data_IF_012070017800
#
_entry.id   IF_012070017800
#
_cell.length_a   1.000
_cell.length_b   1.000
_cell.length_c   1.000
_cell.angle_alpha   90.00
_cell.angle_beta   90.00
_cell.angle_gamma   90.00
#
_symmetry.space_group_name_H-M   'P 1'
#
loop_
_entity.id
_entity.type
_entity.pdbx_description
1 polymer ?
#
# COMPACT_ATOMS: atom_id res chain seq x y z
N UNK A 1 30.25 -29.27 10.64
CA UNK A 1 29.65 -29.05 9.58
C UNK A 1 28.46 -28.30 9.96
N UNK A 2 28.82 -27.02 10.60
CA UNK A 2 27.92 -26.19 11.08
C UNK A 2 26.83 -25.72 9.85
N UNK A 3 25.23 -26.08 10.46
CA UNK A 3 24.36 -25.84 9.44
C UNK A 3 24.14 -23.96 9.57
N UNK A 4 24.47 -23.59 8.03
CA UNK A 4 24.30 -22.04 7.89
C UNK A 4 22.72 -22.35 7.65
N UNK A 5 22.14 -22.26 8.73
CA UNK A 5 20.88 -21.34 8.88
C UNK A 5 20.41 -19.90 8.48
N UNK A 6 19.81 -19.92 7.35
CA UNK A 6 19.43 -18.59 6.61
C UNK A 6 18.44 -17.83 7.27
N UNK A 7 18.30 -18.00 8.57
CA UNK A 7 17.50 -17.49 9.74
C UNK A 7 18.19 -16.18 10.32
N UNK A 8 19.58 -16.35 10.68
CA UNK A 8 20.63 -15.93 11.29
C UNK A 8 21.07 -14.77 10.52
N UNK A 9 20.74 -14.12 9.21
CA UNK A 9 20.88 -12.99 8.58
C UNK A 9 20.18 -11.55 8.88
N UNK A 10 20.05 -11.01 9.63
CA UNK A 10 19.44 -9.71 9.60
C UNK A 10 18.62 -9.36 8.35
N UNK A 11 19.65 -9.11 7.24
CA UNK A 11 19.26 -8.61 5.94
C UNK A 11 18.52 -9.57 5.09
N UNK A 12 18.36 -11.14 5.61
CA UNK A 12 17.09 -11.82 5.18
C UNK A 12 16.09 -11.98 5.84
N UNK A 13 15.79 -11.47 6.76
CA UNK A 13 14.71 -11.42 7.77
C UNK A 13 13.84 -10.23 7.15
N UNK A 14 14.56 -8.92 6.94
CA UNK A 14 14.41 -7.54 6.21
C UNK A 14 13.69 -7.76 4.72
N UNK A 15 14.35 -8.77 3.91
CA UNK A 15 13.95 -8.86 2.83
C UNK A 15 12.98 -9.68 2.90
N UNK A 16 12.39 -10.92 3.70
CA UNK A 16 11.43 -11.91 3.78
C UNK A 16 10.08 -10.70 4.24
N UNK A 17 10.01 -10.27 5.01
CA UNK A 17 8.73 -9.06 5.80
C UNK A 17 8.28 -8.28 4.44
N UNK A 18 9.48 -7.65 3.63
CA UNK A 18 9.13 -7.03 2.29
C UNK A 18 8.63 -7.73 1.82
N UNK A 19 8.75 -9.08 1.08
CA UNK A 19 8.20 -9.94 0.07
C UNK A 19 6.73 -10.25 0.63
N UNK A 20 6.44 -11.05 2.09
CA UNK A 20 5.38 -11.16 2.96
C UNK A 20 4.37 -9.78 2.76
N UNK A 21 4.78 -8.73 2.75
CA UNK A 21 4.19 -7.35 2.97
C UNK A 21 3.59 -7.45 1.12
N UNK A 22 4.22 -7.46 0.16
CA UNK A 22 3.89 -7.84 -1.16
C UNK A 22 3.17 -8.91 -1.17
N UNK A 23 3.18 -10.09 -0.43
CA UNK A 23 2.26 -10.91 -0.78
C UNK A 23 0.84 -10.77 -0.15
N UNK A 24 0.65 -9.99 0.89
CA UNK A 24 -0.31 -9.81 1.51
C UNK A 24 -1.49 -8.92 0.75
N UNK A 25 -0.79 -7.53 0.33
CA UNK A 25 -1.31 -7.12 -0.95
C UNK A 25 -1.72 -8.14 -2.28
N UNK A 26 -1.22 -8.15 -2.72
CA UNK A 26 -1.55 -9.36 -3.58
C UNK A 26 -2.97 -10.10 -3.60
N UNK A 27 -2.73 -10.47 -2.49
CA UNK A 27 -3.95 -11.92 -1.78
C UNK A 27 -5.05 -10.31 -1.75
N UNK A 28 -5.05 -9.80 -0.84
CA UNK A 28 -6.14 -8.67 -0.98
C UNK A 28 -6.49 -7.76 -2.22
N UNK A 29 -5.60 -7.91 -3.07
CA UNK A 29 -6.11 -6.90 -4.77
C UNK A 29 -6.41 -7.94 -5.39
N UNK A 30 -6.26 -9.44 -5.34
CA UNK A 30 -6.71 -10.63 -5.94
C UNK A 30 -8.34 -10.96 -5.52
N UNK A 31 -8.32 -11.39 -4.35
CA UNK A 31 -9.93 -11.41 -3.37
C UNK A 31 -10.90 -10.06 -3.67
N UNK A 32 -10.14 -8.98 -4.03
CA UNK A 32 -10.73 -7.47 -4.48
C UNK A 32 -11.44 -7.18 -5.84
N UNK A 33 -10.87 -8.30 -7.05
CA UNK A 33 -10.77 -8.25 -7.66
C UNK A 33 -12.04 -9.49 -8.25
N UNK A 34 -12.17 -10.03 -7.59
CA UNK A 34 -13.00 -11.90 -7.48
C UNK A 34 -14.38 -10.90 -7.20
N UNK A 35 -14.31 -10.55 -5.92
CA UNK A 35 -15.28 -10.28 -5.26
C UNK A 35 -16.43 -9.25 -6.17
N UNK A 36 -15.62 -7.94 -6.75
CA UNK A 36 -16.21 -7.08 -7.52
C UNK A 36 -16.93 -7.65 -8.65
N UNK A 37 -15.65 -8.20 -9.47
CA UNK A 37 -16.12 -9.10 -10.80
C UNK A 37 -17.68 -9.59 -10.74
N UNK A 38 -17.70 -11.07 -9.09
CA UNK A 38 -19.24 -11.39 -8.80
C UNK A 38 -20.17 -10.27 -9.03
N UNK A 39 -19.78 -9.32 -8.47
CA UNK A 39 -20.81 -8.47 -7.54
C UNK A 39 -21.62 -7.86 -9.14
N UNK A 40 -20.40 -7.30 -9.76
CA UNK A 40 -20.73 -6.88 -11.37
C UNK A 40 -21.42 -7.36 -12.29
N UNK A 41 -21.05 -8.89 -12.18
CA UNK A 41 -21.85 -10.26 -12.90
C UNK A 41 -23.07 -10.43 -12.12
N UNK A 42 -23.43 -10.31 -10.79
CA UNK A 42 -24.75 -10.68 -10.46
C UNK A 42 -25.64 -9.19 -10.32
N UNK A 43 -25.30 -7.81 -10.50
CA UNK A 43 -25.66 -7.12 -11.16
C UNK A 43 -26.59 -7.11 -12.23
N UNK A 44 -25.23 -7.65 -12.87
CA UNK A 44 -25.90 -7.14 -14.55
C UNK A 44 -26.91 -8.89 -14.62
N UNK A 45 -26.84 -9.38 -14.26
CA UNK A 45 -28.34 -10.36 -13.80
C UNK A 45 -29.09 -10.48 -13.49
N UNK A 46 -29.22 -9.50 -12.31
CA UNK A 46 -30.71 -9.30 -11.81
C UNK A 46 -30.70 -7.77 -11.68
N UNK A 47 -30.50 -6.83 -11.92
CA UNK A 47 -31.56 -5.71 -11.92
C UNK A 47 -30.26 -4.31 -13.00
N UNK A 48 -29.92 -4.34 -14.07
CA UNK A 48 -28.94 -3.27 -15.09
C UNK A 48 -29.79 -2.05 -14.88
N UNK A 49 -30.88 -1.65 -14.16
CA UNK A 49 -31.71 -0.52 -14.03
C UNK A 49 -31.19 0.15 -13.03
N UNK A 50 -30.37 -0.30 -12.22
CA UNK A 50 -30.02 0.06 -10.70
C UNK A 50 -28.65 -0.41 -10.16
N UNK A 51 -27.43 0.03 -10.40
CA UNK A 51 -26.28 -0.83 -9.76
C UNK A 51 -25.88 -0.38 -8.47
N UNK A 52 -26.26 -0.86 -7.79
CA UNK A 52 -25.81 -1.01 -6.10
C UNK A 52 -24.56 -1.22 -6.04
N UNK A 53 -23.25 -1.99 -7.23
CA UNK A 53 -22.04 -2.16 -7.06
C UNK A 53 -21.32 -1.03 -7.07
N UNK A 54 -21.42 0.14 -7.00
CA UNK A 54 -20.58 1.31 -7.23
C UNK A 54 -20.08 1.70 -5.66
N UNK A 55 -21.51 1.53 -4.66
CA UNK A 55 -21.21 1.28 -3.18
C UNK A 55 -19.57 0.42 -2.61
N UNK A 56 -20.22 -0.56 -2.75
CA UNK A 56 -18.98 -1.58 -2.07
C UNK A 56 -17.57 -1.27 -3.02
N UNK A 57 -17.73 -1.13 -4.18
CA UNK A 57 -16.46 -1.08 -5.22
C UNK A 57 -15.38 0.38 -4.53
N UNK A 58 -16.18 1.31 -4.38
CA UNK A 58 -15.75 2.99 -3.78
C UNK A 58 -15.28 2.66 -2.35
N UNK A 59 -15.90 2.40 -1.31
CA UNK A 59 -15.89 2.00 0.23
C UNK A 59 -14.73 0.84 0.10
N UNK A 60 -14.45 -0.31 -0.17
CA UNK A 60 -13.73 -1.12 -0.11
C UNK A 60 -12.21 -0.54 -1.52
N UNK A 61 -12.38 -0.04 -2.21
CA UNK A 61 -11.53 0.82 -3.21
C UNK A 61 -10.48 1.56 -2.29
N UNK A 62 -11.25 2.33 -1.36
CA UNK A 62 -10.43 3.30 -0.40
C UNK A 62 -9.36 2.38 0.33
N UNK A 63 -10.21 1.70 0.78
CA UNK A 63 -8.96 0.58 2.06
C UNK A 63 -7.89 0.45 1.14
N UNK A 64 -8.32 -0.62 0.34
CA UNK A 64 -7.60 -1.25 -1.23
C UNK A 64 -6.02 -0.23 -1.16
N UNK A 65 -6.45 1.15 -1.75
CA UNK A 65 -5.57 2.21 -1.98
C UNK A 65 -4.50 2.42 -0.46
N UNK A 66 -5.18 2.55 0.64
CA UNK A 66 -4.51 2.92 1.62
C UNK A 66 -3.67 1.64 1.55
N UNK A 67 -3.94 0.70 1.71
CA UNK A 67 -3.16 -0.43 1.85
C UNK A 67 -1.96 -0.60 0.78
N UNK A 68 -2.43 -0.71 -0.67
CA UNK A 68 -1.42 -0.39 -1.43
C UNK A 68 -0.08 0.81 -1.10
N UNK A 69 -0.58 2.07 -0.41
CA UNK A 69 0.32 2.78 -0.10
C UNK A 69 0.80 2.74 0.88
N UNK A 70 0.44 2.04 2.07
CA UNK A 70 1.33 1.39 3.22
C UNK A 70 2.58 0.05 3.00
N UNK A 71 1.81 -0.67 1.43
CA UNK A 71 3.06 -1.49 1.08
C UNK A 71 3.83 -0.97 -0.11
N UNK A 72 3.63 -0.33 -1.00
CA UNK A 72 4.50 0.31 -1.81
C UNK A 72 5.65 1.92 -1.44
N UNK A 73 4.77 2.62 -0.31
CA UNK A 73 5.80 3.62 0.29
C UNK A 73 6.27 3.16 1.29
N UNK A 74 7.17 2.79 1.24
CA UNK A 74 8.31 2.44 2.35
C UNK A 74 8.37 3.99 3.35
N UNK A 75 7.16 3.56 4.50
CA UNK A 75 7.13 4.66 5.22
C UNK A 75 6.58 6.35 5.26
N UNK A 76 5.54 6.15 4.25
CA UNK A 76 4.94 7.05 3.77
C UNK A 76 5.47 8.87 5.10
N UNK A 77 5.15 8.73 6.19
CA UNK A 77 5.24 9.40 6.86
C UNK A 77 6.79 10.12 7.24
N UNK A 78 7.94 9.28 6.74
CA UNK A 78 9.47 9.44 6.99
C UNK A 78 9.70 10.29 5.96
N UNK A 79 9.13 9.91 4.69
CA UNK A 79 9.55 10.77 3.46
C UNK A 79 9.05 11.95 3.57
N UNK A 80 7.71 12.38 4.32
CA UNK A 80 6.89 13.32 4.62
C UNK A 80 7.86 14.00 5.23
N UNK A 81 8.24 13.70 6.55
CA UNK A 81 9.15 13.95 7.71
C UNK A 81 10.73 14.67 7.06
N UNK A 82 10.85 13.82 6.01
CA UNK A 82 12.33 14.51 5.74
C UNK A 82 12.27 15.67 4.61
N UNK A 83 11.00 15.76 3.77
CA UNK A 83 10.71 16.54 3.33
C UNK A 83 10.26 17.85 3.59
N UNK A 84 9.77 17.77 4.72
CA UNK A 84 9.58 19.25 5.79
C UNK A 84 10.34 19.60 6.35
N UNK A 85 11.72 18.54 6.91
CA UNK A 85 12.97 18.93 7.46
C UNK A 85 13.87 19.90 6.69
N UNK A 86 13.71 19.19 4.99
CA UNK A 86 14.90 20.11 3.96
C UNK A 86 14.17 21.58 3.84
N UNK A 87 12.94 21.21 3.73
CA UNK A 87 12.40 22.90 3.28
C UNK A 87 12.60 23.77 4.83
N UNK A 88 12.73 23.61 6.07
CA UNK A 88 12.90 24.12 6.82
C UNK A 88 14.56 24.89 7.18
N UNK A 89 15.16 23.67 6.58
CA UNK A 89 16.60 23.70 6.76
C UNK A 89 16.60 24.83 5.19
N UNK A 90 16.22 24.78 4.65
CA UNK A 90 16.07 25.30 3.30
C UNK A 90 16.40 26.80 3.45
N UNK A 91 15.17 27.38 4.50
CA UNK A 91 14.75 28.48 4.50
C UNK A 91 15.82 29.08 5.89
N UNK A 92 16.11 28.35 6.61
CA UNK A 92 17.01 28.64 7.81
C UNK A 92 18.64 29.05 7.20
N UNK A 93 19.09 28.31 5.57
CA UNK A 93 20.42 28.71 4.79
C UNK A 93 20.15 29.65 3.94
N UNK A 94 18.97 30.49 3.79
CA UNK A 94 18.44 31.82 2.61
C UNK A 94 18.66 32.70 3.53
N UNK A 95 19.16 33.17 5.01
CA UNK A 95 19.48 34.01 5.53
C UNK A 95 20.37 35.37 4.68
N UNK A 96 19.73 35.82 3.91
CA UNK A 96 20.74 37.27 3.33
C UNK A 96 21.66 37.65 4.34
N UNK A 97 22.89 37.83 4.05
CA UNK A 97 23.44 38.72 4.88
C UNK A 97 23.16 39.75 5.05
N UNK A 98 23.28 39.95 6.30
CA UNK A 98 22.69 41.49 6.85
C UNK A 98 24.15 42.57 6.51
#
# INVERSE_FOLDING_TARGET
>A
MSDANPNTNPHYQDAQRLVERKIGFYLHLAIYLIVNSGLLLLNFLHNPDRPWVPGPILGWGIGLLFHALAVFLRNPGAQWKRRMIERELEKHNHTPPA
#
